data_IF_660866601732
#
_entry.id   IF_660866601732
#
_cell.length_a   1.000
_cell.length_b   1.000
_cell.length_c   1.000
_cell.angle_alpha   90.00
_cell.angle_beta   90.00
_cell.angle_gamma   90.00
#
_symmetry.space_group_name_H-M   'P 1'
#
loop_
_entity.id
_entity.type
_entity.pdbx_description
1 polymer ?
#
# COMPACT_ATOMS: atom_id res chain seq x y z
N UNK A 1 5.01 -3.09 -3.46
CA UNK A 1 6.19 -3.67 -4.77
C UNK A 1 7.18 -3.70 -3.93
N UNK A 2 8.01 -4.47 -3.46
CA UNK A 2 9.62 -4.63 -3.39
C UNK A 2 9.90 -5.62 -4.46
N UNK A 3 9.74 -5.17 -5.67
CA UNK A 3 10.41 -5.93 -6.57
C UNK A 3 11.66 -5.74 -7.64
N UNK A 4 12.57 -4.59 -6.54
CA UNK A 4 13.80 -4.00 -7.05
C UNK A 4 14.83 -5.14 -6.22
N UNK A 5 15.61 -5.98 -6.85
CA UNK A 5 16.60 -6.99 -6.24
C UNK A 5 17.68 -6.39 -5.76
N UNK A 6 18.23 -6.75 -4.68
CA UNK A 6 19.54 -6.35 -4.00
C UNK A 6 20.55 -7.15 -4.62
N UNK A 7 21.97 -6.01 -5.31
CA UNK A 7 22.83 -7.34 -5.97
C UNK A 7 23.37 -8.11 -5.56
N UNK A 8 23.84 -7.49 -3.51
CA UNK A 8 24.24 -8.88 -3.17
C UNK A 8 23.62 -10.09 -2.96
N UNK A 9 23.88 -11.17 -3.16
CA UNK A 9 22.85 -12.19 -3.11
C UNK A 9 23.13 -12.73 -1.57
N UNK A 10 24.24 -12.67 -0.77
CA UNK A 10 23.87 -12.89 0.74
C UNK A 10 22.75 -11.69 1.35
N UNK A 11 23.00 -10.65 1.27
CA UNK A 11 21.96 -9.93 1.37
C UNK A 11 20.68 -9.56 1.01
N UNK A 12 20.27 -10.28 0.08
CA UNK A 12 18.91 -10.86 -0.57
C UNK A 12 18.41 -11.87 -0.12
N UNK A 13 18.98 -12.78 0.43
CA UNK A 13 18.73 -13.81 0.81
C UNK A 13 18.08 -13.54 2.42
N UNK A 14 18.98 -13.28 3.10
CA UNK A 14 18.50 -12.53 4.20
C UNK A 14 17.22 -11.25 4.07
N UNK A 15 16.46 -10.59 3.24
CA UNK A 15 15.39 -9.73 3.14
C UNK A 15 14.30 -10.59 3.31
N UNK A 16 13.72 -10.10 4.37
CA UNK A 16 12.24 -10.25 4.89
C UNK A 16 11.39 -9.49 3.61
N UNK A 17 11.20 -10.10 2.42
CA UNK A 17 10.20 -9.39 1.74
C UNK A 17 8.77 -9.86 2.20
N UNK A 18 8.20 -8.02 1.89
CA UNK A 18 6.77 -7.99 2.74
C UNK A 18 5.79 -8.14 1.39
N UNK A 19 5.41 -9.85 1.24
CA UNK A 19 4.88 -10.35 -0.14
C UNK A 19 3.35 -9.52 0.53
N UNK A 20 2.94 -8.78 -0.54
CA UNK A 20 1.63 -8.29 -1.08
C UNK A 20 0.34 -9.25 -1.32
N UNK A 21 -0.27 -9.78 0.05
CA UNK A 21 -1.53 -10.71 -0.54
C UNK A 21 -2.55 -10.24 -1.54
N UNK A 22 -2.66 -10.90 -2.18
CA UNK A 22 -3.81 -10.35 -3.46
C UNK A 22 -3.74 -9.96 -4.67
N UNK A 23 -4.32 -9.93 -6.20
CA UNK A 23 -4.13 -9.44 -6.88
C UNK A 23 -4.32 -7.74 -6.96
N UNK A 24 -4.30 -7.25 -8.17
CA UNK A 24 -4.47 -5.55 -8.71
C UNK A 24 -6.15 -6.08 -9.06
N UNK A 25 -7.23 -5.22 -8.17
CA UNK A 25 -8.04 -5.35 -8.54
C UNK A 25 -8.54 -4.62 -9.85
N UNK A 26 -9.58 -5.12 -10.53
CA UNK A 26 -9.78 -4.64 -11.99
C UNK A 26 -10.13 -3.11 -11.71
N UNK A 27 -9.51 -2.16 -12.82
CA UNK A 27 -10.16 -0.85 -12.55
C UNK A 27 -11.47 -0.66 -13.35
N UNK A 28 -12.04 -1.56 -13.35
CA UNK A 28 -13.50 -1.71 -13.99
C UNK A 28 -14.29 -1.73 -12.46
N UNK A 29 -14.07 -2.29 -11.72
CA UNK A 29 -14.41 -2.58 -10.19
C UNK A 29 -13.57 -2.59 -9.11
N UNK A 30 -13.13 -1.28 -8.50
CA UNK A 30 -12.63 -0.72 -7.62
C UNK A 30 -12.92 -1.40 -6.27
N UNK A 31 -11.94 -1.58 -5.46
CA UNK A 31 -13.25 -1.91 -4.11
C UNK A 31 -13.64 -0.63 -3.38
N UNK A 32 -14.35 -0.89 -2.42
CA UNK A 32 -15.52 0.34 -1.94
C UNK A 32 -14.22 0.59 -1.24
N UNK A 33 -13.86 2.04 -1.21
CA UNK A 33 -13.72 2.85 0.54
C UNK A 33 -12.00 3.00 -0.33
N UNK A 34 -10.77 2.94 0.47
CA UNK A 34 -9.43 2.97 0.33
C UNK A 34 -9.39 2.01 -1.01
N UNK A 35 -8.74 2.28 -2.41
CA UNK A 35 -8.58 1.65 -3.39
C UNK A 35 -7.43 0.26 -2.92
N UNK A 36 -6.57 0.59 -1.83
CA UNK A 36 -5.68 -0.37 -1.72
C UNK A 36 -6.08 -1.45 -0.23
N UNK A 37 -6.93 -1.32 0.06
CA UNK A 37 -7.68 -2.31 1.58
C UNK A 37 -7.41 -3.45 0.85
N UNK A 38 -8.01 -4.16 -0.21
CA UNK A 38 -7.54 -5.51 -0.35
C UNK A 38 -6.28 -5.85 -0.25
N UNK A 39 -4.91 -5.60 -0.16
CA UNK A 39 -3.58 -5.30 -0.42
C UNK A 39 -2.61 -4.85 0.76
N UNK A 40 -3.55 -4.01 1.29
CA UNK A 40 -2.59 -2.91 2.35
C UNK A 40 -2.33 -4.30 3.58
N UNK A 41 -1.28 -4.21 4.08
CA UNK A 41 -0.77 -5.25 5.25
C UNK A 41 -1.40 -4.67 6.37
N UNK A 42 -1.66 -3.39 6.57
CA UNK A 42 -2.18 -2.32 7.76
C UNK A 42 -3.62 -1.77 7.84
N UNK A 43 -4.24 -2.50 6.27
CA UNK A 43 -5.73 -1.74 6.79
C UNK A 43 -6.59 -2.07 7.58
N UNK A 44 -7.23 -0.93 8.03
CA UNK A 44 -8.65 -0.28 9.49
C UNK A 44 -9.66 -0.47 8.75
N UNK A 45 -10.81 -0.61 9.76
CA UNK A 45 -12.05 -0.58 9.21
C UNK A 45 -12.41 0.08 8.22
N UNK A 46 -12.43 1.21 9.01
CA UNK A 46 -12.33 3.06 7.91
C UNK A 46 -11.95 2.62 6.54
N UNK A 47 -10.94 1.93 6.13
CA UNK A 47 -10.36 1.56 4.59
C UNK A 47 -11.38 0.73 3.70
N UNK A 48 -12.74 0.21 4.42
CA UNK A 48 -13.38 -0.82 3.71
C UNK A 48 -14.44 0.31 3.64
N UNK A 49 -14.94 1.16 4.41
CA UNK A 49 -15.67 2.03 4.15
C UNK A 49 -16.11 3.47 3.47
N UNK A 50 -14.33 4.43 3.68
CA UNK A 50 -14.33 5.46 3.08
C UNK A 50 -12.98 5.28 1.80
N UNK A 51 -12.67 6.60 1.54
CA UNK A 51 -11.81 6.71 0.60
C UNK A 51 -11.06 7.73 1.41
N UNK A 52 -10.05 7.50 1.54
CA UNK A 52 -9.06 8.61 2.05
C UNK A 52 -8.52 9.99 1.21
N UNK A 53 -8.69 11.32 1.92
CA UNK A 53 -8.40 12.55 1.65
C UNK A 53 -6.79 12.44 1.18
N UNK A 54 -6.87 13.55 0.05
CA UNK A 54 -5.36 13.64 -0.21
C UNK A 54 -5.13 14.74 0.87
N UNK A 55 -3.82 14.78 1.57
CA UNK A 55 -3.40 15.43 2.36
C UNK A 55 -1.70 15.67 2.29
N UNK A 56 -1.40 16.79 2.30
CA UNK A 56 -0.11 17.61 2.49
C UNK A 56 0.89 16.99 3.88
N UNK A 57 1.51 16.23 3.82
CA UNK A 57 2.38 15.88 5.15
C UNK A 57 3.59 16.60 5.43
N UNK A 58 4.61 16.75 3.97
CA UNK A 58 5.77 17.54 4.07
C UNK A 58 5.70 18.40 2.89
N UNK A 59 6.61 19.59 2.52
CA UNK A 59 5.75 20.46 1.48
C UNK A 59 6.50 19.98 0.09
N UNK A 60 5.40 19.55 -0.58
CA UNK A 60 5.72 19.05 -1.94
C UNK A 60 5.17 17.21 -1.96
N UNK A 61 4.88 16.77 -0.48
CA UNK A 61 4.47 15.37 -0.28
C UNK A 61 3.20 15.16 -0.03
N UNK A 62 2.10 14.36 -0.86
CA UNK A 62 1.22 14.33 -0.71
C UNK A 62 0.73 12.94 -0.57
N UNK A 63 -0.09 12.67 0.38
CA UNK A 63 -0.32 11.05 0.87
C UNK A 63 -1.78 11.14 0.79
N UNK A 64 -2.56 9.55 0.78
CA UNK A 64 -3.97 9.24 0.45
C UNK A 64 -3.69 8.26 1.57
N UNK A 65 -3.70 8.17 3.11
CA UNK A 65 -3.92 7.26 4.17
C UNK A 65 -4.84 7.79 5.29
N UNK A 66 -5.58 7.01 6.08
CA UNK A 66 -6.45 6.95 6.76
C UNK A 66 -5.06 6.55 8.34
N UNK A 67 -3.87 6.29 7.99
CA UNK A 67 -3.24 6.05 9.48
C UNK A 67 -2.27 7.19 9.36
N UNK A 68 -2.04 8.12 8.54
CA UNK A 68 -1.20 9.72 7.86
C UNK A 68 -2.48 10.31 9.22
N UNK A 69 -1.42 11.03 10.43
CA UNK A 69 -1.80 11.60 10.95
C UNK A 69 -0.35 12.61 11.25
#
# INVERSE_FOLDING_TARGET
LSAVPVPDPVVEEKRQRIILKGDVPSPINPPHGCHFNTRCPVSVDVCYEEDPGLIEVLPGHWVACHRVI
#
